data_IF_960268494245
#
_entry.id   IF_960268494245
#
_cell.length_a   1.000
_cell.length_b   1.000
_cell.length_c   1.000
_cell.angle_alpha   90.00
_cell.angle_beta   90.00
_cell.angle_gamma   90.00
#
_symmetry.space_group_name_H-M   'P 1'
#
loop_
_entity.id
_entity.type
_entity.pdbx_description
1 polymer ?
#
# COMPACT_ATOMS: atom_id res chain seq x y z
N UNK A 1 -9.08 23.71 -20.01
CA UNK A 1 -10.28 23.80 -18.97
C UNK A 1 -11.32 23.36 -20.36
N UNK A 2 -12.12 22.04 -19.62
CA UNK A 2 -13.29 22.00 -20.18
C UNK A 2 -14.73 23.06 -20.30
N UNK A 3 -15.06 23.31 -21.38
CA UNK A 3 -16.36 24.19 -21.31
C UNK A 3 -17.68 23.53 -20.60
N UNK A 4 -18.11 24.40 -19.65
CA UNK A 4 -19.08 24.63 -18.25
C UNK A 4 -20.63 24.26 -19.06
N UNK A 5 -20.42 24.51 -20.51
CA UNK A 5 -21.71 24.66 -21.49
C UNK A 5 -21.89 22.61 -22.04
N UNK A 6 -20.91 21.86 -21.46
CA UNK A 6 -20.80 20.11 -21.55
C UNK A 6 -21.96 19.97 -20.33
N UNK A 7 -22.59 20.31 -19.26
CA UNK A 7 -22.79 19.45 -18.02
C UNK A 7 -24.70 19.39 -18.76
N UNK A 8 -24.69 18.16 -18.48
CA UNK A 8 -27.00 18.05 -18.96
C UNK A 8 -27.39 18.67 -17.91
N UNK A 9 -28.32 19.69 -18.11
CA UNK A 9 -29.11 20.28 -17.10
C UNK A 9 -30.55 19.46 -16.37
N UNK A 10 -29.98 17.82 -16.47
CA UNK A 10 -30.86 17.28 -15.93
C UNK A 10 -30.31 16.28 -14.70
N UNK A 11 -29.24 16.93 -13.85
CA UNK A 11 -29.27 16.50 -12.79
C UNK A 11 -30.29 16.43 -11.65
N UNK A 12 -31.43 15.94 -11.12
CA UNK A 12 -31.45 15.56 -9.99
C UNK A 12 -33.58 14.61 -9.61
N UNK A 13 -33.51 14.10 -11.16
CA UNK A 13 -35.11 13.58 -10.94
C UNK A 13 -34.76 12.19 -11.25
N UNK A 14 -35.35 11.35 -10.02
CA UNK A 14 -35.09 10.03 -10.09
C UNK A 14 -36.05 9.62 -11.37
N UNK A 15 -35.49 8.48 -12.43
CA UNK A 15 -36.90 8.02 -13.49
C UNK A 15 -38.19 7.48 -12.71
N UNK A 16 -39.04 7.94 -13.38
CA UNK A 16 -40.99 7.34 -13.30
C UNK A 16 -40.98 6.38 -13.27
N UNK A 17 -40.12 4.99 -13.94
CA UNK A 17 -40.52 4.06 -14.54
C UNK A 17 -39.42 3.53 -14.06
N UNK A 18 -39.32 2.13 -13.72
CA UNK A 18 -38.70 0.79 -13.46
C UNK A 18 -38.76 -0.19 -15.04
N UNK A 19 -37.44 -0.19 -15.46
CA UNK A 19 -37.29 -1.10 -17.31
C UNK A 19 -37.36 -2.18 -16.17
N UNK A 20 -38.39 -3.26 -17.37
CA UNK A 20 -38.83 -4.42 -17.14
C UNK A 20 -37.70 -5.21 -17.17
N UNK A 21 -37.84 -6.16 -16.38
CA UNK A 21 -36.61 -6.90 -15.73
C UNK A 21 -36.92 -8.50 -16.49
N UNK A 22 -36.54 -9.43 -17.34
CA UNK A 22 -36.33 -10.61 -17.56
C UNK A 22 -35.42 -10.88 -17.19
N UNK A 23 -35.73 -11.70 -15.38
CA UNK A 23 -34.94 -12.69 -14.82
C UNK A 23 -33.60 -12.08 -14.32
N UNK A 24 -33.34 -11.45 -13.37
CA UNK A 24 -32.14 -11.22 -12.75
C UNK A 24 -33.12 -10.53 -11.82
N UNK A 25 -33.38 -11.74 -10.51
CA UNK A 25 -33.85 -11.16 -8.98
C UNK A 25 -32.53 -10.94 -8.32
N UNK A 26 -32.58 -9.45 -7.93
CA UNK A 26 -31.37 -8.85 -6.90
C UNK A 26 -32.83 -8.44 -5.58
N UNK A 27 -32.67 -9.57 -4.87
CA UNK A 27 -33.21 -9.05 -3.72
C UNK A 27 -32.67 -8.42 -2.64
N UNK A 28 -32.99 -7.08 -2.27
CA UNK A 28 -32.57 -6.65 -0.72
C UNK A 28 -32.01 -7.77 0.02
N UNK A 29 -30.57 -7.60 0.05
CA UNK A 29 -29.86 -8.98 1.05
C UNK A 29 -28.58 -8.33 1.39
N UNK A 30 -28.35 -8.50 2.80
CA UNK A 30 -27.15 -8.29 3.84
C UNK A 30 -26.04 -9.73 3.60
N UNK A 31 -25.99 -10.18 2.28
CA UNK A 31 -24.69 -10.89 2.28
C UNK A 31 -24.24 -11.14 0.63
N UNK A 32 -22.72 -11.10 1.04
CA UNK A 32 -21.58 -11.24 -0.16
C UNK A 32 -21.70 -11.59 -1.31
N UNK A 33 -21.44 -10.66 -2.17
CA UNK A 33 -22.07 -11.88 -3.60
C UNK A 33 -20.72 -12.57 -3.85
N UNK A 34 -20.82 -13.57 -4.53
CA UNK A 34 -19.94 -14.97 -5.04
C UNK A 34 -19.72 -14.36 -6.51
N UNK A 35 -18.29 -14.11 -6.69
CA UNK A 35 -17.57 -13.66 -8.31
C UNK A 35 -17.08 -14.68 -8.61
N UNK A 36 -16.95 -15.56 -9.96
CA UNK A 36 -15.89 -16.70 -9.83
C UNK A 36 -14.86 -17.02 -9.99
N UNK A 37 -14.09 -18.15 -10.05
CA UNK A 37 -13.24 -18.73 -9.53
C UNK A 37 -11.83 -18.05 -9.99
N UNK A 38 -11.52 -16.70 -11.09
CA UNK A 38 -10.07 -16.77 -11.57
C UNK A 38 -10.43 -15.35 -11.27
N UNK A 39 -10.94 -14.24 -10.47
CA UNK A 39 -11.04 -12.07 -10.41
C UNK A 39 -9.32 -11.85 -11.14
N UNK A 40 -9.10 -11.25 -11.60
CA UNK A 40 -9.75 -10.24 -12.27
C UNK A 40 -9.71 -10.15 -13.97
N UNK A 41 -11.04 -10.35 -14.22
CA UNK A 41 -11.67 -10.12 -15.71
C UNK A 41 -13.00 -9.96 -16.02
N UNK A 42 -13.89 -9.64 -15.18
CA UNK A 42 -15.23 -9.58 -15.39
C UNK A 42 -15.97 -8.29 -15.22
N UNK A 43 -17.03 -8.09 -15.56
CA UNK A 43 -17.85 -6.90 -15.53
C UNK A 43 -18.52 -5.70 -14.40
N UNK A 44 -18.43 -5.05 -13.89
CA UNK A 44 -19.55 -4.31 -12.87
C UNK A 44 -20.52 -3.40 -13.84
N UNK A 45 -21.76 -2.93 -13.18
CA UNK A 45 -22.84 -2.03 -14.07
C UNK A 45 -22.56 -1.34 -13.69
N UNK A 46 -21.86 -0.19 -14.47
CA UNK A 46 -22.49 0.73 -14.47
C UNK A 46 -21.69 2.10 -13.28
N UNK A 47 -20.24 2.95 -12.95
CA UNK A 47 -20.05 4.06 -12.46
C UNK A 47 -20.47 4.88 -13.41
N UNK A 48 -21.98 5.94 -12.16
CA UNK A 48 -22.59 6.87 -13.01
C UNK A 48 -21.19 8.21 -13.03
N UNK A 49 -20.41 9.04 -13.75
CA UNK A 49 -20.21 10.05 -13.47
C UNK A 49 -18.17 9.92 -13.12
N UNK A 50 -17.53 8.50 -13.34
CA UNK A 50 -16.18 8.76 -12.69
C UNK A 50 -15.33 9.33 -14.23
N UNK A 51 -14.07 10.23 -13.75
CA UNK A 51 -13.12 10.02 -14.72
C UNK A 51 -12.68 9.28 -15.74
N UNK A 52 -12.89 9.18 -17.15
CA UNK A 52 -12.13 8.73 -17.85
C UNK A 52 -12.68 7.80 -18.95
N UNK A 53 -13.11 8.02 -20.05
CA UNK A 53 -13.26 7.24 -21.07
C UNK A 53 -12.63 5.74 -21.04
N UNK A 54 -11.31 5.54 -20.22
CA UNK A 54 -10.06 4.97 -19.92
C UNK A 54 -10.72 3.90 -19.19
N UNK A 55 -11.71 4.25 -18.38
CA UNK A 55 -11.95 3.01 -17.16
C UNK A 55 -13.02 2.12 -17.79
N UNK A 56 -13.83 2.31 -18.94
CA UNK A 56 -14.35 1.78 -19.57
C UNK A 56 -14.24 0.67 -20.47
N UNK A 57 -14.10 -0.79 -20.24
CA UNK A 57 -13.89 -1.63 -20.95
C UNK A 57 -15.40 -2.62 -21.96
N UNK A 58 -15.23 -3.48 -23.08
CA UNK A 58 -16.32 -4.16 -23.47
C UNK A 58 -15.81 -5.40 -23.24
N UNK A 59 -17.32 -6.39 -22.53
CA UNK A 59 -16.91 -7.41 -22.73
C UNK A 59 -16.75 -7.63 -23.68
N UNK A 60 -16.54 -9.63 -23.87
CA UNK A 60 -16.95 -10.42 -25.00
C UNK A 60 -18.31 -10.31 -25.79
N UNK A 61 -19.22 -9.52 -25.49
CA UNK A 61 -20.41 -9.44 -26.13
C UNK A 61 -20.44 -8.07 -26.18
N UNK A 62 -19.89 -7.29 -26.58
CA UNK A 62 -19.59 -6.02 -26.30
C UNK A 62 -19.89 -5.04 -25.66
N UNK A 63 -20.66 -5.10 -24.28
CA UNK A 63 -21.52 -4.78 -23.32
C UNK A 63 -20.36 -3.92 -22.44
N UNK A 64 -20.27 -2.41 -22.57
CA UNK A 64 -19.71 -1.36 -21.55
C UNK A 64 -19.81 -2.01 -20.20
N UNK A 65 -18.33 -1.82 -19.96
CA UNK A 65 -18.41 -1.86 -18.30
C UNK A 65 -17.56 -0.81 -17.52
N UNK A 66 -17.54 -0.92 -16.04
CA UNK A 66 -16.61 -0.21 -14.94
C UNK A 66 -15.63 -1.49 -14.85
N UNK A 67 -13.94 -0.96 -15.32
CA UNK A 67 -13.22 -1.59 -14.71
C UNK A 67 -12.76 -1.50 -13.65
N UNK A 68 -12.95 -0.40 -12.78
CA UNK A 68 -12.45 -0.34 -11.56
C UNK A 68 -13.26 -0.26 -10.59
N UNK A 69 -14.73 -0.70 -10.73
CA UNK A 69 -15.93 -1.50 -9.74
C UNK A 69 -16.37 -2.52 -9.83
N UNK A 70 -15.89 -3.08 -11.51
CA UNK A 70 -16.04 -4.30 -12.03
C UNK A 70 -16.50 -5.92 -11.08
N UNK A 71 -15.37 -6.35 -10.19
CA UNK A 71 -15.37 -7.49 -9.91
C UNK A 71 -14.58 -7.70 -8.46
N UNK A 72 -15.10 -8.48 -7.18
CA UNK A 72 -14.16 -8.69 -6.28
C UNK A 72 -13.96 -10.25 -6.11
N UNK A 73 -12.97 -10.10 -6.17
CA UNK A 73 -12.52 -11.99 -6.13
C UNK A 73 -12.83 -12.19 -4.89
N UNK A 74 -13.67 -13.79 -4.93
CA UNK A 74 -14.01 -14.75 -3.76
C UNK A 74 -13.15 -14.61 -2.79
N UNK A 75 -13.66 -14.33 -1.50
CA UNK A 75 -13.10 -13.86 -0.25
C UNK A 75 -13.90 -14.66 1.02
N UNK A 76 -13.65 -15.79 1.30
CA UNK A 76 -14.49 -17.06 2.39
C UNK A 76 -13.51 -17.68 3.50
N UNK A 77 -12.41 -17.30 3.18
CA UNK A 77 -11.95 -17.71 4.36
C UNK A 77 -11.34 -17.19 5.65
N UNK A 78 -11.97 -15.92 5.82
CA UNK A 78 -11.80 -15.06 6.87
C UNK A 78 -13.35 -15.40 7.41
N UNK A 79 -14.04 -15.61 6.68
CA UNK A 79 -15.54 -16.67 7.33
C UNK A 79 -15.37 -17.61 8.73
N UNK A 80 -13.81 -18.79 8.18
CA UNK A 80 -13.63 -19.94 8.81
C UNK A 80 -13.89 -19.39 10.41
N UNK A 81 -13.96 -20.19 11.02
CA UNK A 81 -13.61 -20.30 12.76
C UNK A 81 -12.01 -19.97 12.68
N UNK A 82 -11.74 -19.21 13.66
CA UNK A 82 -10.36 -18.87 13.94
C UNK A 82 -9.42 -19.74 14.18
N UNK A 83 -9.98 -21.20 14.86
CA UNK A 83 -9.09 -22.14 15.28
C UNK A 83 -8.89 -22.95 14.06
N UNK A 84 -9.85 -22.81 13.13
CA UNK A 84 -9.23 -23.42 11.82
C UNK A 84 -8.41 -22.84 10.70
N UNK A 85 -7.99 -21.53 10.79
CA UNK A 85 -6.74 -21.07 9.99
C UNK A 85 -5.59 -21.95 9.57
N UNK A 86 -5.50 -21.84 8.13
CA UNK A 86 -3.81 -22.17 8.31
C UNK A 86 -2.82 -20.84 8.95
N UNK A 87 -1.44 -21.02 9.01
CA UNK A 87 -0.61 -20.74 9.40
C UNK A 87 -0.73 -19.16 8.67
N UNK A 88 -1.17 -19.43 7.45
CA UNK A 88 -0.57 -18.47 6.54
C UNK A 88 -2.23 -17.45 6.02
N UNK A 89 -3.13 -17.98 6.42
CA UNK A 89 -4.56 -17.01 6.99
C UNK A 89 -4.32 -16.68 8.26
N UNK A 90 -4.12 -17.01 9.43
CA UNK A 90 -3.74 -16.35 10.50
C UNK A 90 -2.90 -15.24 9.98
N UNK A 91 -1.62 -15.48 9.48
CA UNK A 91 -0.98 -13.95 8.66
C UNK A 91 -1.48 -13.18 8.49
N UNK A 92 -2.58 -13.28 7.35
CA UNK A 92 -3.06 -12.67 6.45
C UNK A 92 -4.26 -12.14 7.43
N UNK A 93 -4.68 -12.60 8.56
CA UNK A 93 -5.96 -12.32 9.09
C UNK A 93 -5.11 -10.91 9.90
N UNK A 94 -4.41 -10.84 10.30
CA UNK A 94 -3.72 -9.50 11.02
C UNK A 94 -3.91 -8.18 9.95
N UNK A 95 -4.42 -8.10 8.81
CA UNK A 95 -4.61 -6.79 8.07
C UNK A 95 -6.39 -6.93 7.74
N UNK A 96 -6.98 -7.72 8.75
CA UNK A 96 -8.73 -7.84 8.41
C UNK A 96 -8.91 -6.67 8.92
N UNK A 97 -9.66 -5.41 8.05
CA UNK A 97 -9.72 -4.44 8.19
C UNK A 97 -10.66 -4.14 8.93
N UNK A 98 -11.34 -2.95 9.57
CA UNK A 98 -12.66 -2.30 10.34
C UNK A 98 -13.66 -2.83 9.08
N UNK A 99 -14.59 -3.51 9.47
CA UNK A 99 -15.82 -3.38 8.60
C UNK A 99 -16.11 -2.74 7.55
N UNK A 100 -16.58 -1.58 8.26
CA UNK A 100 -16.81 -0.44 7.70
C UNK A 100 -16.18 0.36 6.42
N UNK A 101 -14.67 -0.47 6.43
CA UNK A 101 -13.69 -0.27 5.58
C UNK A 101 -13.89 -0.92 4.13
N UNK A 102 -14.54 -2.42 4.43
CA UNK A 102 -14.80 -3.35 3.20
C UNK A 102 -16.61 -2.99 2.53
N UNK A 103 -17.31 -1.93 3.16
CA UNK A 103 -18.92 -1.46 2.51
C UNK A 103 -18.32 -0.79 2.46
N UNK A 104 -19.45 -0.31 0.81
CA UNK A 104 -19.67 0.58 0.32
C UNK A 104 -20.53 1.37 0.89
N UNK A 105 -19.71 2.88 1.10
CA UNK A 105 -20.89 3.90 2.25
C UNK A 105 -22.25 4.08 2.07
N UNK A 106 -23.26 4.26 2.48
CA UNK A 106 -24.49 4.73 2.31
C UNK A 106 -24.46 6.14 1.37
N UNK A 107 -25.09 6.13 0.52
CA UNK A 107 -25.58 7.79 -0.41
C UNK A 107 -26.35 8.80 0.84
N UNK A 108 -27.26 8.40 1.45
CA UNK A 108 -27.56 8.72 2.88
C UNK A 108 -26.75 9.47 3.58
N UNK A 109 -25.91 8.69 3.62
CA UNK A 109 -25.03 9.26 5.07
C UNK A 109 -24.27 10.29 5.06
N UNK A 110 -23.81 11.25 6.08
CA UNK A 110 -23.68 12.95 6.43
C UNK A 110 -21.88 12.89 5.55
N UNK A 111 -21.95 13.40 4.10
CA UNK A 111 -20.07 13.60 3.93
C UNK A 111 -19.70 13.91 5.27
N UNK A 112 -18.16 13.03 4.83
CA UNK A 112 -17.26 13.57 5.81
C UNK A 112 -16.35 14.83 5.83
N UNK A 113 -16.56 15.49 4.60
CA UNK A 113 -15.84 16.86 4.63
C UNK A 113 -14.83 16.80 4.21
N UNK A 114 -13.72 18.18 4.10
CA UNK A 114 -12.71 17.84 3.37
C UNK A 114 -11.43 16.69 4.09
N UNK A 115 -10.75 16.24 3.07
CA UNK A 115 -9.50 14.98 3.98
C UNK A 115 -8.73 15.70 4.81
N UNK A 116 -8.58 15.43 6.08
CA UNK A 116 -7.63 16.01 7.20
C UNK A 116 -6.29 15.89 6.62
N UNK A 117 -5.67 16.89 7.10
CA UNK A 117 -3.95 16.41 6.94
C UNK A 117 -3.48 16.03 8.20
N UNK A 118 -2.11 14.97 7.63
CA UNK A 118 -1.53 13.95 8.88
C UNK A 118 -0.46 14.90 9.17
N UNK A 119 0.27 15.49 9.70
CA UNK A 119 1.41 15.90 9.94
C UNK A 119 2.45 15.30 10.63
N UNK A 120 3.47 15.07 9.80
CA UNK A 120 4.71 14.01 9.86
C UNK A 120 5.41 13.87 10.93
N UNK A 121 5.52 14.77 11.70
CA UNK A 121 6.03 14.91 13.21
C UNK A 121 5.18 13.53 13.92
N UNK A 122 3.83 13.24 13.93
CA UNK A 122 3.14 12.08 14.57
C UNK A 122 3.70 10.66 13.80
N UNK A 123 4.27 10.83 12.60
CA UNK A 123 4.31 9.58 12.03
C UNK A 123 5.39 9.29 12.50
N UNK A 124 6.82 10.28 12.96
CA UNK A 124 7.92 10.37 13.47
C UNK A 124 7.71 9.64 14.69
N UNK A 125 6.62 10.44 15.49
CA UNK A 125 6.41 10.19 16.85
C UNK A 125 6.48 8.66 17.25
N UNK A 126 5.87 7.87 15.85
CA UNK A 126 5.54 6.30 16.22
C UNK A 126 6.70 5.58 15.56
N UNK A 127 7.31 6.20 14.80
CA UNK A 127 8.33 5.48 13.88
C UNK A 127 9.35 5.03 14.48
N UNK A 128 10.23 6.04 15.40
CA UNK A 128 11.55 6.11 15.45
C UNK A 128 11.24 5.35 17.20
N UNK A 129 10.57 6.02 18.34
CA UNK A 129 10.42 4.80 19.02
C UNK A 129 10.17 3.86 18.84
N UNK A 130 9.29 3.39 18.43
CA UNK A 130 8.98 1.57 17.84
C UNK A 130 10.00 1.02 17.51
N UNK A 131 10.69 1.29 16.36
CA UNK A 131 11.73 0.93 15.19
C UNK A 131 12.65 1.08 16.21
N UNK A 132 12.87 1.97 17.31
CA UNK A 132 14.14 1.88 18.67
C UNK A 132 14.66 0.58 19.31
N UNK A 133 13.12 0.45 19.47
CA UNK A 133 13.17 -1.49 20.31
C UNK A 133 14.18 -2.03 20.55
N UNK A 134 14.49 -2.86 19.12
CA UNK A 134 15.40 -3.90 19.55
C UNK A 134 16.78 -2.93 19.36
N UNK A 135 17.10 -2.16 19.12
CA UNK A 135 18.36 -0.76 19.52
C UNK A 135 18.70 -1.07 20.69
N UNK A 136 17.68 -0.69 21.27
CA UNK A 136 17.79 -0.79 23.00
C UNK A 136 17.70 -1.44 23.92
N UNK A 137 16.92 -2.66 23.55
CA UNK A 137 17.31 -4.02 23.76
C UNK A 137 18.41 -4.38 23.65
N UNK A 138 19.04 -4.38 22.40
CA UNK A 138 20.54 -5.01 22.18
C UNK A 138 21.58 -3.80 22.95
N UNK A 139 21.72 -2.77 23.00
CA UNK A 139 22.50 -1.83 23.77
C UNK A 139 22.39 -2.48 24.84
N UNK A 140 21.09 -2.20 25.96
CA UNK A 140 21.15 -2.87 26.85
C UNK A 140 21.74 -3.80 27.45
N UNK A 141 21.42 -5.28 26.82
CA UNK A 141 22.10 -6.32 26.76
C UNK A 141 23.47 -6.46 26.83
N UNK A 142 23.73 -5.53 25.73
CA UNK A 142 25.41 -5.25 25.12
C UNK A 142 26.20 -4.85 26.88
N UNK A 143 25.66 -3.97 27.66
CA UNK A 143 25.94 -3.06 28.78
C UNK A 143 25.81 -3.87 29.86
N UNK A 144 24.60 -4.84 30.19
CA UNK A 144 24.50 -5.90 31.43
C UNK A 144 25.71 -6.62 31.33
N UNK A 145 25.72 -7.45 30.24
CA UNK A 145 26.41 -8.60 29.91
C UNK A 145 27.85 -8.41 28.92
N UNK A 146 28.46 -7.90 29.36
CA UNK A 146 29.95 -7.26 28.62
C UNK A 146 30.36 -8.43 27.78
N UNK A 147 30.56 -9.40 28.64
CA UNK A 147 31.49 -10.49 28.58
C UNK A 147 30.74 -11.51 26.90
N UNK A 148 29.45 -10.96 27.40
CA UNK A 148 28.90 -12.00 26.57
C UNK A 148 27.87 -10.85 25.08
N UNK A 149 28.70 -10.22 24.49
CA UNK A 149 27.75 -9.32 23.96
C UNK A 149 26.93 -10.29 22.80
N UNK A 150 25.76 -9.57 22.24
CA UNK A 150 24.92 -9.73 21.67
C UNK A 150 25.60 -10.78 20.44
N UNK A 151 25.46 -11.95 20.07
CA UNK A 151 25.68 -13.02 19.39
C UNK A 151 24.56 -12.58 17.84
N UNK A 152 25.30 -12.61 16.54
CA UNK A 152 24.56 -12.38 15.11
C UNK A 152 23.25 -13.09 15.13
N UNK A 153 23.02 -14.53 15.54
CA UNK A 153 21.78 -14.97 15.40
C UNK A 153 21.02 -14.90 16.31
N UNK A 154 20.99 -14.41 17.50
CA UNK A 154 19.73 -14.20 18.65
C UNK A 154 19.72 -12.69 18.58
N UNK A 155 20.46 -11.97 17.78
CA UNK A 155 20.21 -10.69 17.26
C UNK A 155 19.44 -10.69 16.50
N UNK A 156 19.45 -11.23 14.96
CA UNK A 156 18.39 -11.40 14.12
C UNK A 156 17.57 -11.27 14.46
N UNK A 157 17.08 -12.71 15.64
CA UNK A 157 15.61 -12.90 15.89
C UNK A 157 15.36 -12.15 16.96
N UNK A 158 15.84 -11.66 17.48
CA UNK A 158 15.54 -10.05 18.22
C UNK A 158 14.76 -8.69 17.34
N UNK A 159 15.87 -8.69 16.28
CA UNK A 159 15.17 -7.73 15.01
C UNK A 159 14.19 -7.56 14.76
N UNK A 160 14.09 -9.33 14.02
CA UNK A 160 13.12 -9.89 13.41
C UNK A 160 11.75 -10.24 14.03
N UNK A 161 11.83 -10.27 14.97
CA UNK A 161 10.63 -10.66 16.17
C UNK A 161 10.21 -8.97 16.56
N UNK A 162 11.00 -7.88 16.45
CA UNK A 162 10.64 -6.53 16.53
C UNK A 162 10.28 -5.83 15.34
N UNK A 163 10.73 -6.02 14.39
CA UNK A 163 10.19 -5.68 13.11
C UNK A 163 8.81 -6.54 12.58
N UNK A 164 7.93 -7.65 13.45
CA UNK A 164 6.95 -8.13 13.06
C UNK A 164 5.87 -7.53 14.30
N UNK A 165 6.55 -6.90 15.33
CA UNK A 165 5.79 -6.17 16.18
C UNK A 165 5.81 -4.86 16.10
N UNK A 166 6.51 -4.31 14.97
CA UNK A 166 6.75 -2.79 14.33
C UNK A 166 5.63 -2.88 13.27
N UNK A 167 5.69 -3.84 12.30
CA UNK A 167 4.37 -4.17 11.31
C UNK A 167 2.91 -4.68 11.81
N UNK A 168 3.03 -4.94 13.23
CA UNK A 168 1.17 -5.37 13.38
C UNK A 168 1.28 -4.04 14.46
N UNK A 169 1.70 -3.23 15.08
CA UNK A 169 1.88 -2.16 15.86
C UNK A 169 1.19 -0.90 14.69
N UNK A 170 1.89 -1.43 13.58
CA UNK A 170 1.45 0.04 12.28
C UNK A 170 0.28 -0.40 11.58
N UNK A 171 -0.40 -1.71 11.54
CA UNK A 171 -1.28 -2.47 11.24
C UNK A 171 -2.58 -1.22 11.43
N UNK A 172 -2.45 -2.07 12.69
CA UNK A 172 -3.31 -1.50 13.71
C UNK A 172 -3.61 0.00 14.04
N UNK A 173 -2.68 0.89 14.03
CA UNK A 173 -2.62 2.19 13.30
C UNK A 173 -3.19 2.74 12.54
N UNK A 174 -2.99 1.94 11.39
CA UNK A 174 -3.67 2.49 10.14
C UNK A 174 -5.16 2.19 9.70
N UNK A 175 -5.77 0.75 10.54
CA UNK A 175 -7.08 0.54 10.65
C UNK A 175 -7.49 1.52 11.78
N UNK A 176 -7.04 1.67 12.60
CA UNK A 176 -7.78 2.73 13.31
C UNK A 176 -8.12 4.27 12.40
N UNK A 177 -7.35 4.31 11.74
CA UNK A 177 -7.54 5.91 11.06
C UNK A 177 -8.46 5.49 9.58
N UNK A 178 -7.98 4.41 9.17
CA UNK A 178 -9.27 4.07 8.24
C UNK A 178 -11.31 4.00 8.53
N UNK A 179 -11.01 3.25 9.78
CA UNK A 179 -12.19 3.67 10.39
C UNK A 179 -12.58 5.01 10.68
N UNK A 180 -11.92 5.65 11.43
CA UNK A 180 -11.95 6.99 11.53
C UNK A 180 -12.14 8.43 10.56
N UNK A 181 -11.33 7.88 9.51
CA UNK A 181 -11.46 9.58 8.63
C UNK A 181 -11.89 8.31 7.11
N UNK A 182 -12.47 7.05 7.09
CA UNK A 182 -12.81 7.04 6.00
C UNK A 182 -11.48 6.26 4.74
N UNK A 183 -12.22 5.75 3.70
CA UNK A 183 -11.23 5.74 3.12
C UNK A 183 -11.16 6.81 1.62
N UNK A 184 -10.58 6.37 0.81
CA UNK A 184 -10.84 7.47 -0.65
C UNK A 184 -12.06 6.33 -1.26
N UNK A 185 -12.77 6.74 -2.24
CA UNK A 185 -13.29 6.10 -2.75
C UNK A 185 -14.67 5.73 -2.14
N UNK A 186 -14.62 5.82 -0.82
CA UNK A 186 -15.92 4.64 -0.33
C UNK A 186 -17.23 4.74 -0.90
N UNK A 187 -17.83 6.16 -1.33
CA UNK A 187 -18.95 6.36 -1.54
C UNK A 187 -19.44 5.11 -3.20
N UNK A 188 -18.07 5.05 -3.51
CA UNK A 188 -18.16 4.34 -5.03
C UNK A 188 -17.87 2.76 -4.30
N UNK A 189 -17.11 2.21 -3.46
CA UNK A 189 -16.55 1.60 -3.62
C UNK A 189 -16.02 0.82 -2.28
N UNK A 190 -15.89 0.08 -1.16
CA UNK A 190 -15.65 -0.11 -0.31
C UNK A 190 -13.52 -1.04 -0.49
N UNK A 191 -12.96 -0.96 0.48
CA UNK A 191 -11.61 -1.71 0.17
C UNK A 191 -11.75 -3.21 -0.14
N UNK A 192 -10.48 -4.16 -0.65
CA UNK A 192 -10.59 -5.31 -1.29
C UNK A 192 -10.64 -6.11 -0.25
N UNK A 193 -10.64 -7.04 0.05
CA UNK A 193 -9.83 -8.57 0.38
C UNK A 193 -8.84 -9.36 0.05
N UNK A 194 -8.39 -10.16 0.33
CA UNK A 194 -7.24 -11.15 -0.35
C UNK A 194 -8.21 -12.28 -0.25
N UNK A 195 -8.40 -12.76 -1.54
CA UNK A 195 -8.65 -13.65 -2.06
C UNK A 195 -8.60 -15.39 -1.28
N UNK A 196 -9.37 -16.40 -1.70
CA UNK A 196 -9.12 -17.67 -1.08
C UNK A 196 -8.27 -18.55 -2.17
N UNK A 197 -7.96 -17.94 -2.95
CA UNK A 197 -7.29 -18.87 -3.81
C UNK A 197 -5.44 -17.86 -3.50
N UNK A 198 -5.25 -16.61 -3.10
CA UNK A 198 -4.20 -16.12 -3.01
C UNK A 198 -3.54 -16.29 -1.67
N UNK A 199 -4.56 -16.23 -0.55
CA UNK A 199 -4.30 -16.48 0.60
C UNK A 199 -3.32 -16.54 1.57
N UNK A 200 -3.02 -18.22 1.06
CA UNK A 200 -1.27 -19.03 1.23
C UNK A 200 -0.68 -18.29 0.96
N UNK A 201 -0.31 -18.23 -0.46
CA UNK A 201 0.90 -17.42 -1.46
C UNK A 201 1.13 -16.30 -0.67
N UNK A 202 -0.17 -15.42 -0.04
CA UNK A 202 0.25 -14.09 0.56
C UNK A 202 1.33 -14.43 1.65
N UNK A 203 0.78 -15.38 2.87
CA UNK A 203 1.20 -15.48 3.72
C UNK A 203 2.69 -16.03 3.68
N UNK A 204 2.66 -16.93 2.86
CA UNK A 204 4.36 -16.85 2.86
C UNK A 204 5.02 -16.09 2.08
N UNK A 205 4.44 -14.91 0.94
CA UNK A 205 5.06 -14.02 0.53
C UNK A 205 5.50 -13.35 1.71
N UNK A 206 4.59 -12.41 2.98
CA UNK A 206 4.58 -11.70 3.99
C UNK A 206 5.92 -12.51 4.75
N UNK A 207 5.93 -13.83 4.87
CA UNK A 207 7.41 -14.42 5.88
C UNK A 207 8.36 -14.20 5.20
N UNK A 208 8.82 -14.65 3.65
CA UNK A 208 9.80 -14.56 3.32
C UNK A 208 10.34 -12.80 3.05
N UNK A 209 9.33 -12.13 2.60
CA UNK A 209 9.47 -10.87 2.89
C UNK A 209 9.98 -9.85 4.09
N UNK A 210 9.38 -10.34 5.76
CA UNK A 210 9.94 -10.19 6.80
C UNK A 210 11.27 -10.76 6.79
N UNK A 211 11.74 -11.94 6.77
CA UNK A 211 13.04 -12.50 6.65
C UNK A 211 14.06 -11.72 6.23
N UNK A 212 13.65 -11.62 4.95
CA UNK A 212 14.99 -11.08 3.82
C UNK A 212 15.32 -9.90 4.03
N UNK A 213 13.91 -8.76 4.73
CA UNK A 213 14.00 -7.43 5.04
C UNK A 213 14.75 -7.12 6.32
N UNK A 214 14.88 -7.89 7.10
CA UNK A 214 16.04 -8.27 8.70
C UNK A 214 17.03 -8.49 8.14
N UNK A 215 17.27 -9.51 7.72
CA UNK A 215 18.51 -10.03 7.16
C UNK A 215 19.61 -8.88 6.38
N UNK A 216 18.69 -8.04 5.51
CA UNK A 216 19.56 -6.91 4.85
C UNK A 216 20.35 -5.82 5.62
N UNK A 217 20.27 -5.76 7.08
CA UNK A 217 21.03 -5.15 7.98
C UNK A 217 22.48 -6.20 8.22
N UNK A 218 21.93 -7.03 8.76
CA UNK A 218 23.02 -8.38 9.63
C UNK A 218 24.03 -8.40 8.19
N UNK A 219 23.59 -8.66 6.78
CA UNK A 219 24.31 -8.91 5.99
C UNK A 219 25.10 -8.21 5.46
N UNK A 220 24.87 -6.92 5.73
CA UNK A 220 25.39 -5.59 4.60
C UNK A 220 26.54 -4.87 5.89
N UNK A 221 25.85 -4.76 6.87
CA UNK A 221 26.44 -3.79 7.81
C UNK A 221 27.00 -3.60 9.43
N UNK A 222 26.76 -5.21 9.83
CA UNK A 222 26.77 -6.45 11.11
C UNK A 222 28.42 -6.03 10.94
N UNK A 223 28.56 -5.77 11.87
CA UNK A 223 30.65 -5.78 11.78
C UNK A 223 30.95 -5.84 13.46
N UNK A 224 31.77 -6.92 13.68
CA UNK A 224 32.73 -7.19 14.70
C UNK A 224 31.52 -7.27 15.96
N UNK A 225 31.90 -7.09 17.32
CA UNK A 225 30.80 -7.18 18.37
C UNK A 225 29.42 -6.64 18.40
N UNK A 226 29.37 -5.57 17.60
CA UNK A 226 28.37 -4.69 17.85
C UNK A 226 28.23 -3.98 19.14
N UNK A 227 29.12 -3.53 19.54
CA UNK A 227 29.09 -3.10 21.36
C UNK A 227 28.02 -1.98 21.29
N UNK A 228 28.08 -0.91 20.79
CA UNK A 228 26.63 -0.07 20.48
C UNK A 228 26.27 -0.27 18.99
N UNK A 229 24.74 -0.63 18.94
CA UNK A 229 24.13 -1.02 18.18
C UNK A 229 23.50 0.46 17.14
N UNK A 230 23.94 1.65 17.93
CA UNK A 230 23.80 2.94 17.37
C UNK A 230 25.25 3.68 16.76
N UNK A 231 25.80 3.22 16.80
CA UNK A 231 26.66 3.11 16.36
C UNK A 231 27.43 3.76 15.06
N UNK A 232 27.21 4.91 14.47
CA UNK A 232 27.36 5.73 12.89
C UNK A 232 25.97 5.88 12.71
N UNK A 233 25.05 6.21 13.61
CA UNK A 233 24.52 7.87 13.65
C UNK A 233 25.23 9.18 13.49
N UNK A 234 24.91 9.86 12.72
CA UNK A 234 25.49 11.55 12.80
C UNK A 234 24.29 12.02 11.81
N UNK A 235 24.65 13.83 11.80
CA UNK A 235 24.31 14.27 11.13
C UNK A 235 23.86 14.49 9.67
N UNK A 236 24.58 13.42 9.50
CA UNK A 236 23.84 12.93 7.78
C UNK A 236 22.77 11.63 7.85
N UNK A 237 22.63 11.00 9.04
CA UNK A 237 21.93 9.50 8.98
C UNK A 237 20.45 9.95 8.13
N UNK A 238 19.68 11.17 8.36
CA UNK A 238 18.53 11.34 7.82
C UNK A 238 19.24 11.56 6.49
N UNK A 239 19.90 12.35 5.39
CA UNK A 239 19.89 12.77 4.84
C UNK A 239 20.50 11.43 3.51
N UNK A 240 21.15 10.49 4.40
CA UNK A 240 21.70 8.93 3.99
C UNK A 240 20.28 8.05 3.67
N UNK A 241 19.79 8.07 4.83
CA UNK A 241 18.26 7.19 4.94
C UNK A 241 17.50 7.55 3.27
N UNK A 242 16.78 9.51 3.59
CA UNK A 242 16.29 10.09 2.52
C UNK A 242 17.04 9.27 0.98
N UNK A 243 18.28 9.56 0.78
CA UNK A 243 18.96 9.39 -0.66
C UNK A 243 18.74 7.93 -0.88
N UNK A 244 18.58 7.13 -0.04
CA UNK A 244 17.98 5.03 0.05
C UNK A 244 16.93 5.01 -0.53
N UNK A 245 15.75 5.94 0.14
CA UNK A 245 14.70 5.98 -0.15
C UNK A 245 14.38 6.46 -1.79
N UNK A 246 14.75 7.50 -2.33
CA UNK A 246 15.12 8.37 -3.50
C UNK A 246 15.40 6.92 -4.68
N UNK A 247 16.38 6.58 -4.42
CA UNK A 247 17.36 5.71 -5.22
C UNK A 247 16.15 4.64 -5.48
N UNK A 248 15.83 3.95 -4.12
CA UNK A 248 15.00 2.61 -4.26
C UNK A 248 13.73 3.08 -5.52
N UNK A 249 13.41 4.36 -4.81
CA UNK A 249 12.11 4.49 -5.42
C UNK A 249 12.20 4.91 -7.29
N UNK A 250 13.60 5.19 -7.81
CA UNK A 250 14.08 5.03 -8.90
C UNK A 250 14.36 3.76 -9.72
N UNK A 251 14.68 2.67 -8.96
CA UNK A 251 14.41 1.63 -9.17
C UNK A 251 13.42 0.96 -9.57
N UNK A 252 12.19 1.05 -8.39
CA UNK A 252 11.01 1.00 -8.48
C UNK A 252 10.49 1.72 -9.78
N UNK A 253 10.65 2.85 -9.72
CA UNK A 253 9.62 3.46 -10.74
C UNK A 253 10.17 3.15 -12.30
N UNK A 254 11.14 2.82 -12.44
CA UNK A 254 11.49 2.36 -13.77
C UNK A 254 11.14 0.68 -14.12
N UNK A 255 11.11 -0.31 -13.31
CA UNK A 255 10.30 -1.00 -13.44
C UNK A 255 8.72 -1.63 -13.66
N UNK A 256 8.11 -0.37 -12.79
CA UNK A 256 7.06 -0.28 -12.45
C UNK A 256 6.22 0.16 -13.61
N UNK A 257 6.90 1.24 -14.18
CA UNK A 257 6.45 2.19 -15.37
C UNK A 257 6.60 1.57 -16.59
N UNK A 258 7.39 0.25 -16.40
CA UNK A 258 7.65 -0.35 -17.73
C UNK A 258 6.33 -1.44 -17.44
N UNK A 259 6.67 -2.07 -16.54
CA UNK A 259 5.04 -3.07 -16.69
C UNK A 259 3.79 -2.06 -17.08
N UNK A 260 3.58 -1.39 -17.02
CA UNK A 260 2.39 -0.11 -17.30
C UNK A 260 2.14 -0.45 -18.62
N UNK A 261 3.33 0.50 -19.28
CA UNK A 261 3.60 1.20 -20.56
C UNK A 261 3.62 0.11 -21.81
N UNK A 262 4.45 -0.98 -21.31
CA UNK A 262 4.59 -2.29 -22.13
C UNK A 262 3.73 -3.34 -21.82
N UNK A 263 3.18 -3.72 -22.84
CA UNK A 263 1.68 -5.02 -22.73
C UNK A 263 2.57 -5.93 -22.42
N UNK A 264 3.80 -6.71 -23.18
CA UNK A 264 4.81 -7.74 -22.94
C UNK A 264 5.44 -7.75 -21.71
N UNK A 265 5.11 -6.72 -20.57
CA UNK A 265 5.88 -6.90 -19.34
C UNK A 265 4.50 -6.57 -18.02
N UNK A 266 3.36 -6.63 -18.30
CA UNK A 266 2.01 -5.82 -17.53
C UNK A 266 1.98 -7.43 -16.84
N UNK A 267 2.29 -8.57 -16.90
CA UNK A 267 1.90 -10.11 -16.85
C UNK A 267 2.89 -10.00 -15.39
N UNK A 268 3.76 -9.39 -15.14
CA UNK A 268 5.10 -8.93 -13.69
C UNK A 268 3.89 -8.38 -12.95
N UNK A 269 3.56 -7.23 -13.01
CA UNK A 269 2.42 -6.23 -11.91
C UNK A 269 0.90 -6.70 -12.40
N UNK A 270 0.38 -6.98 -13.18
CA UNK A 270 -1.06 -7.44 -13.09
C UNK A 270 -1.59 -8.12 -12.03
N UNK A 271 -1.11 -9.24 -11.04
CA UNK A 271 -1.35 -9.54 -10.18
C UNK A 271 -1.69 -8.46 -8.77
N UNK A 272 -0.33 -7.39 -8.64
CA UNK A 272 -0.73 -7.12 -7.66
C UNK A 272 -2.11 -6.05 -7.81
N UNK A 273 -1.67 -5.43 -9.41
CA UNK A 273 -3.36 -4.31 -9.55
C UNK A 273 -4.41 -5.64 -9.67
N UNK A 274 -4.71 -7.10 -9.40
CA UNK A 274 -5.56 -7.63 -8.88
C UNK A 274 -6.81 -6.37 -8.24
N UNK A 275 -6.19 -6.29 -7.04
CA UNK A 275 -7.02 -5.30 -5.98
C UNK A 275 -6.53 -3.65 -6.40
N UNK A 276 -7.89 -3.43 -6.54
CA UNK A 276 -8.39 -2.29 -7.12
C UNK A 276 -7.92 -0.84 -5.92
N UNK A 277 -8.51 -1.45 -4.28
CA UNK A 277 -8.93 -0.77 -3.13
C UNK A 277 -8.07 -1.14 -2.22
N UNK A 278 -6.56 -1.62 -2.72
CA UNK A 278 -6.20 -2.43 -1.85
C UNK A 278 -6.23 -2.15 -0.13
N UNK A 279 -5.64 -2.85 0.81
CA UNK A 279 -5.26 -2.85 2.27
C UNK A 279 -3.75 -3.06 2.47
N UNK A 280 -3.40 -2.58 3.30
CA UNK A 280 -1.70 -2.09 4.38
C UNK A 280 -0.99 -4.21 3.21
N UNK A 281 -1.98 -4.91 4.01
CA UNK A 281 -0.98 -6.17 3.92
C UNK A 281 -1.18 -6.29 1.92
N UNK A 282 -2.22 -5.96 1.67
CA UNK A 282 -1.75 -6.29 0.22
C UNK A 282 -1.02 -6.00 -0.66
N UNK A 283 -0.20 -4.65 -0.12
CA UNK A 283 0.97 -4.37 -0.65
C UNK A 283 2.07 -4.76 -1.03
N UNK A 284 2.08 -6.41 -0.42
CA UNK A 284 2.80 -7.44 -0.86
C UNK A 284 2.26 -8.98 -1.59
N UNK A 285 0.76 -8.56 -2.20
CA UNK A 285 0.05 -9.22 -2.90
C UNK A 285 0.74 -9.18 -4.19
N UNK A 286 1.38 -9.80 -5.09
CA UNK A 286 2.42 -10.39 -5.73
C UNK A 286 2.70 -11.71 -6.44
N UNK A 287 2.93 -11.75 -7.64
CA UNK A 287 3.68 -13.30 -8.35
C UNK A 287 5.03 -12.82 -7.91
N UNK A 288 5.48 -14.31 -7.63
CA UNK A 288 7.37 -14.45 -7.54
C UNK A 288 8.33 -13.37 -8.36
N UNK A 289 7.98 -13.54 -9.71
CA UNK A 289 8.80 -12.58 -10.34
C UNK A 289 9.02 -10.89 -10.16
N UNK A 290 7.75 -10.25 -9.71
CA UNK A 290 7.24 -8.83 -8.75
C UNK A 290 8.33 -9.08 -7.38
N UNK A 291 7.82 -9.87 -6.91
CA UNK A 291 8.22 -10.39 -5.35
C UNK A 291 9.89 -10.22 -5.42
N UNK A 292 10.52 -11.34 -6.12
CA UNK A 292 12.09 -11.11 -6.55
C UNK A 292 12.58 -9.69 -6.78
N UNK A 293 11.54 -8.56 -8.01
CA UNK A 293 11.98 -7.74 -8.11
C UNK A 293 12.22 -7.03 -6.73
N UNK A 294 11.40 -6.28 -6.18
CA UNK A 294 11.00 -5.45 -5.39
C UNK A 294 11.87 -5.78 -3.62
N UNK A 295 11.96 -7.31 -3.28
CA UNK A 295 12.45 -7.61 -2.49
C UNK A 295 14.33 -8.01 -2.27
N UNK A 296 14.44 -8.12 -3.63
CA UNK A 296 15.65 -8.24 -3.51
C UNK A 296 16.69 -7.55 -4.61
N UNK A 297 15.82 -7.60 -5.85
CA UNK A 297 17.19 -6.46 -6.95
C UNK A 297 16.99 -5.29 -6.89
N UNK A 298 15.42 -4.42 -6.26
CA UNK A 298 15.63 -3.15 -6.31
C UNK A 298 16.32 -2.68 -5.09
N UNK A 299 16.35 -2.93 -3.78
CA UNK A 299 17.08 -2.31 -2.40
C UNK A 299 18.25 -3.17 -3.40
N UNK A 300 18.67 -4.04 -3.68
CA UNK A 300 20.29 -4.18 -3.74
C UNK A 300 21.09 -2.64 -4.99
N UNK A 301 19.72 -2.81 -5.93
CA UNK A 301 20.58 -1.76 -6.66
C UNK A 301 20.77 -0.13 -6.18
N UNK A 302 19.15 -0.18 -5.18
CA UNK A 302 19.71 1.49 -4.88
C UNK A 302 20.88 1.07 -3.33
N UNK A 303 20.77 0.15 -3.07
CA UNK A 303 22.40 0.07 -2.25
C UNK A 303 23.60 0.11 -2.72
N UNK A 304 23.71 0.14 -4.36
CA UNK A 304 24.94 0.66 -4.68
C UNK A 304 25.28 1.51 -5.29
N UNK A 305 23.87 2.45 -5.10
CA UNK A 305 23.91 3.81 -5.59
C UNK A 305 24.11 5.01 -4.52
N UNK A 306 24.18 4.58 -3.20
CA UNK A 306 23.72 5.00 -1.90
C UNK A 306 25.02 4.95 -1.24
N UNK A 307 25.25 6.69 -0.87
CA UNK A 307 26.28 6.09 0.90
C UNK A 307 26.48 5.07 1.56
N UNK A 308 27.34 4.56 1.45
CA UNK A 308 27.42 3.58 2.98
C UNK A 308 26.50 3.83 4.03
N UNK A 309 25.70 3.12 4.30
CA UNK A 309 24.90 3.25 5.86
C UNK A 309 25.39 2.36 6.97
N UNK A 310 25.34 2.80 7.84
CA UNK A 310 25.42 2.09 9.07
C UNK A 310 24.51 0.58 9.47
N UNK A 311 24.75 -0.01 10.27
CA UNK A 311 23.70 -1.53 10.56
C UNK A 311 22.17 -0.67 11.12
N UNK A 312 22.64 0.61 12.17
CA UNK A 312 21.29 1.52 12.63
C UNK A 312 20.57 2.65 11.15
N UNK A 313 21.18 3.02 10.37
CA UNK A 313 20.66 3.26 9.26
C UNK A 313 20.05 2.91 8.50
N UNK A 314 20.45 1.74 8.42
CA UNK A 314 19.52 0.60 7.21
C UNK A 314 18.64 -0.15 7.80
N UNK A 315 18.40 -0.23 8.86
CA UNK A 315 17.45 -0.79 10.31
C UNK A 315 15.67 0.31 10.03
N UNK A 316 16.57 1.47 10.13
CA UNK A 316 15.65 2.72 9.91
C UNK A 316 14.72 2.89 8.81
N UNK A 317 16.04 2.94 7.35
CA UNK A 317 15.50 2.87 6.19
C UNK A 317 14.24 2.10 6.11
N UNK A 318 14.65 0.59 6.65
CA UNK A 318 13.87 -0.04 6.13
C UNK A 318 12.61 -0.47 6.93
N UNK A 319 12.12 0.07 7.96
CA UNK A 319 11.33 0.66 8.73
C UNK A 319 10.20 1.91 8.15
N UNK A 320 11.16 3.27 7.78
CA UNK A 320 10.33 3.90 6.96
C UNK A 320 9.95 3.30 5.37
N UNK A 321 10.44 2.04 4.60
CA UNK A 321 9.74 1.91 3.47
C UNK A 321 8.79 1.12 4.01
N UNK A 322 8.74 -0.18 4.72
CA UNK A 322 7.66 -0.50 5.19
C UNK A 322 6.29 -0.05 5.70
N UNK A 323 6.93 1.19 6.38
CA UNK A 323 5.68 2.49 6.33
C UNK A 323 5.21 2.97 5.57
N UNK A 324 6.08 3.24 4.69
CA UNK A 324 5.41 4.44 3.08
C UNK A 324 4.52 3.43 2.71
N UNK A 325 5.09 2.07 1.99
CA UNK A 325 4.47 1.22 1.23
C UNK A 325 3.51 0.75 1.99
N UNK A 326 3.28 0.07 3.12
CA UNK A 326 1.74 0.37 3.97
C UNK A 326 0.77 0.99 3.83
N UNK A 327 1.63 2.26 4.13
CA UNK A 327 0.53 3.52 4.19
C UNK A 327 -0.03 3.84 2.71
N UNK A 328 0.86 3.40 1.48
CA UNK A 328 -0.10 3.89 0.37
C UNK A 328 -1.01 3.49 0.03
N UNK A 329 -0.93 1.70 0.35
CA UNK A 329 -2.25 0.74 0.09
C UNK A 329 -3.01 0.59 0.81
N UNK A 330 -3.17 1.58 2.23
CA UNK A 330 -4.40 1.94 3.37
C UNK A 330 -5.64 2.57 2.52
N UNK A 331 -5.43 3.11 1.59
CA UNK A 331 -6.49 4.21 1.09
C UNK A 331 -6.89 5.00 1.79
N UNK A 332 -6.32 5.48 3.27
CA UNK A 332 -6.86 6.35 4.03
C UNK A 332 -7.16 7.70 3.27
N UNK A 333 -8.24 7.77 3.70
CA UNK A 333 -9.51 9.53 3.47
C UNK A 333 -8.09 10.70 4.20
N UNK A 334 -6.89 10.77 3.93
CA UNK A 334 -6.38 11.99 4.34
C UNK A 334 -5.44 12.76 3.23
N UNK A 335 -4.60 13.85 3.58
CA UNK A 335 -3.27 14.01 3.09
C UNK A 335 -2.35 13.68 4.00
N UNK A 336 -1.93 12.78 3.43
CA UNK A 336 -0.76 11.90 4.53
C UNK A 336 0.65 11.76 3.70
N UNK A 337 1.26 12.55 3.64
CA UNK A 337 2.38 12.79 3.24
C UNK A 337 4.01 11.70 3.54
N UNK A 338 4.77 11.49 2.41
CA UNK A 338 5.75 10.82 3.28
C UNK A 338 6.71 11.63 4.88
N UNK A 339 6.88 10.09 5.96
CA UNK A 339 7.11 10.94 6.91
C UNK A 339 8.26 11.32 6.71
N UNK A 340 9.54 10.98 6.04
CA UNK A 340 10.67 11.67 5.80
C UNK A 340 10.73 12.75 4.77
N UNK A 341 10.50 12.65 3.30
CA UNK A 341 10.70 13.09 2.22
C UNK A 341 9.60 13.99 1.93
N UNK A 342 8.50 14.36 2.65
CA UNK A 342 7.14 14.90 2.44
C UNK A 342 7.68 16.27 2.47
N UNK A 343 8.06 17.18 3.82
CA UNK A 343 8.16 18.51 3.25
C UNK A 343 9.32 18.91 2.54
N UNK A 344 10.35 18.58 2.32
CA UNK A 344 11.31 18.40 1.38
C UNK A 344 10.86 18.58 -0.35
N UNK A 345 10.07 17.66 -0.50
CA UNK A 345 9.55 17.83 -1.78
C UNK A 345 8.08 18.41 -1.99
N UNK A 346 7.48 18.82 -1.43
CA UNK A 346 6.44 19.54 -1.47
C UNK A 346 6.19 20.56 -1.91
N UNK A 347 7.49 21.32 -1.65
CA UNK A 347 7.43 22.95 -2.97
C UNK A 347 7.88 22.50 -4.12
N UNK A 348 8.03 20.79 -4.15
CA UNK A 348 8.65 20.91 -5.83
C UNK A 348 7.57 20.24 -6.27
N UNK A 349 6.20 19.78 -6.10
CA UNK A 349 5.45 19.16 -6.40
C UNK A 349 5.85 17.79 -6.42
N UNK A 350 6.55 17.37 -5.21
CA UNK A 350 7.35 15.60 -5.88
C UNK A 350 6.95 14.96 -4.64
N UNK A 351 6.07 15.77 -3.67
CA UNK A 351 6.03 14.38 -2.35
C UNK A 351 5.31 13.28 -2.92
N UNK A 352 5.21 12.61 -1.87
CA UNK A 352 4.06 11.17 -2.01
C UNK A 352 3.43 11.14 -0.46
N UNK A 353 2.10 11.48 -1.19
CA UNK A 353 0.99 11.00 -0.21
C UNK A 353 -0.75 10.05 -0.70
N UNK A 354 -0.82 9.37 0.37
CA UNK A 354 -1.76 7.93 0.22
C UNK A 354 -2.65 8.05 -0.97
N UNK A 355 -3.09 8.77 -1.41
CA UNK A 355 -4.16 8.98 -2.33
C UNK A 355 -3.58 8.76 -3.70
N UNK A 356 -2.13 9.55 -4.08
CA UNK A 356 -1.33 9.37 -4.95
C UNK A 356 -1.19 7.27 -5.43
N UNK A 357 -0.60 6.69 -4.58
CA UNK A 357 -0.87 5.30 -4.88
C UNK A 357 -2.12 4.58 -4.94
N UNK A 358 -3.30 5.28 -4.04
CA UNK A 358 -4.83 4.81 -3.74
C UNK A 358 -5.10 4.84 -6.03
N UNK A 359 -4.70 6.18 -6.36
CA UNK A 359 -5.57 6.67 -7.47
C UNK A 359 -4.83 5.78 -8.36
N UNK A 360 -3.62 5.00 -8.42
CA UNK A 360 -2.82 4.28 -9.04
C UNK A 360 -3.52 3.04 -9.31
N UNK A 361 -3.79 2.41 -8.38
CA UNK A 361 -4.52 0.88 -8.45
C UNK A 361 -5.50 1.27 -8.51
N UNK A 362 -6.76 1.98 -8.08
CA UNK A 362 -7.99 2.14 -8.79
C UNK A 362 -7.81 2.34 -10.48
N UNK A 363 -6.72 2.78 -11.26
CA UNK A 363 -7.27 3.07 -12.35
C UNK A 363 -6.34 2.01 -12.89
N UNK A 364 -5.56 1.08 -12.17
CA UNK A 364 -4.96 -0.38 -12.79
C UNK A 364 -3.67 -0.44 -13.83
N UNK A 365 -3.57 -0.94 -15.28
CA UNK A 365 -3.25 -0.39 -16.03
C UNK A 365 -2.76 1.09 -16.37
N UNK A 366 -3.74 1.77 -16.32
CA UNK A 366 -3.79 3.09 -16.92
C UNK A 366 -3.70 4.34 -16.02
N UNK A 367 -3.27 3.39 -14.40
CA UNK A 367 -2.73 4.13 -13.69
C UNK A 367 -1.59 5.13 -13.60
N UNK A 368 -1.50 6.44 -13.21
CA UNK A 368 -0.32 7.51 -13.23
C UNK A 368 0.37 6.90 -11.55
N UNK A 369 1.05 8.19 -11.16
CA UNK A 369 2.12 8.23 -10.00
C UNK A 369 2.75 6.36 -10.12
N UNK A 370 3.46 6.45 -10.85
CA UNK A 370 4.66 4.74 -10.82
C UNK A 370 5.67 5.19 -9.51
N UNK A 371 5.56 6.18 -9.12
CA UNK A 371 6.55 6.55 -7.51
C UNK A 371 5.87 5.56 -6.08
N UNK A 372 6.78 4.93 -5.60
CA UNK A 372 6.62 4.28 -4.33
C UNK A 372 7.09 4.97 -2.93
N UNK A 373 7.99 5.79 -3.25
CA UNK A 373 8.45 6.93 -1.91
C UNK A 373 8.39 8.16 -2.83
N UNK A 374 8.05 8.79 -3.29
CA UNK A 374 8.21 10.14 -3.68
C UNK A 374 7.85 9.86 -5.50
N UNK A 375 7.33 11.45 -6.17
CA UNK A 375 6.89 11.79 -7.46
C UNK A 375 8.14 12.71 -8.18
N UNK A 376 9.32 12.56 -7.53
CA UNK A 376 10.18 12.82 -7.64
C UNK A 376 10.34 12.37 -9.57
N UNK A 377 10.49 11.14 -9.89
CA UNK A 377 10.56 10.42 -11.27
C UNK A 377 9.35 10.46 -12.06
N UNK A 378 8.32 10.70 -11.20
CA UNK A 378 6.67 11.07 -11.62
C UNK A 378 6.79 12.43 -12.06
N UNK A 379 7.28 13.42 -11.37
CA UNK A 379 7.48 14.65 -12.19
C UNK A 379 8.30 14.87 -12.98
N UNK A 380 9.33 14.64 -13.10
CA UNK A 380 10.44 14.59 -14.27
C UNK A 380 10.22 13.62 -15.51
N UNK A 381 9.26 12.55 -15.41
CA UNK A 381 8.73 11.92 -16.73
C UNK A 381 7.55 12.53 -17.32
N UNK A 382 6.63 13.07 -16.34
CA UNK A 382 5.08 13.52 -16.80
C UNK A 382 4.06 12.42 -16.57
N UNK A 383 4.25 11.57 -15.77
CA UNK A 383 3.48 10.65 -14.97
C UNK A 383 2.93 11.21 -14.07
N UNK A 384 2.79 12.22 -13.60
CA UNK A 384 2.05 12.79 -12.16
C UNK A 384 0.71 13.01 -12.71
N UNK A 385 -0.16 12.01 -11.82
CA UNK A 385 -1.59 11.82 -11.91
C UNK A 385 -1.89 12.91 -11.06
N UNK A 386 -3.52 13.90 -11.37
CA UNK A 386 -3.99 14.61 -10.28
C UNK A 386 -4.82 13.84 -9.18
N UNK A 387 -4.86 14.56 -7.91
CA UNK A 387 -5.03 14.34 -7.11
C UNK A 387 -6.52 14.11 -6.89
N UNK A 388 -7.94 13.59 -6.58
CA UNK A 388 -9.46 13.98 -6.57
C UNK A 388 -10.09 14.35 -4.94
N UNK A 389 -9.34 13.93 -3.91
CA UNK A 389 -9.67 13.94 -2.76
C UNK A 389 -9.09 14.86 -2.28
N UNK A 390 -7.75 14.91 -2.22
CA UNK A 390 -7.04 15.86 -1.46
C UNK A 390 -6.35 17.02 -2.41
N UNK A 391 -6.67 17.57 -4.21
CA UNK A 391 -6.66 18.52 -4.69
C UNK A 391 -6.72 19.76 -4.14
N UNK A 392 -7.52 19.91 -3.09
CA UNK A 392 -7.98 21.59 -2.03
C UNK A 392 -6.82 22.17 -1.47
N UNK A 393 -5.75 21.29 -1.29
CA UNK A 393 -5.00 21.32 0.19
C UNK A 393 -3.27 21.82 -0.52
N UNK A 394 -3.56 22.26 -1.57
CA UNK A 394 -1.65 22.64 -2.31
C UNK A 394 -2.12 23.56 -3.63
#
# INVERSE_FOLDING_TARGET
>A
MADPSQFPKAMGEAPSRRPNMGEQKLTDSNVPSLAPDNACDEPAPTAPGGAGHAAIAKDSEGKNFDKVYGVRPKTTWQLKPPATWTLWEFIASLDLCPEVSYQRRAATEKLRGPPPYQPMWRENAFIIPTASIPLVIHWAWNKLVPEHKLHFAPGWVLYHLSFILFAFLMIGRLHKYMATYGTFDELNRGRDMVDDRHVNHLGRSIFIYTVFRTLGPFILSWRGEMSNPFEGLSIYSIPKIMAFEVALDYWFYLYHRSCHEFDSLWFIHRQHHATKHPTPILSILADDIQECIEIFIVPFLASLVTPKMSFVEIHYAICYLLYVEALGHSGIRAYWPHPLLGLMLRPLGMELAVEDHDLHHRFGKSGKNYGKQTRIWDRIFGTVGERIECAAQY
#
